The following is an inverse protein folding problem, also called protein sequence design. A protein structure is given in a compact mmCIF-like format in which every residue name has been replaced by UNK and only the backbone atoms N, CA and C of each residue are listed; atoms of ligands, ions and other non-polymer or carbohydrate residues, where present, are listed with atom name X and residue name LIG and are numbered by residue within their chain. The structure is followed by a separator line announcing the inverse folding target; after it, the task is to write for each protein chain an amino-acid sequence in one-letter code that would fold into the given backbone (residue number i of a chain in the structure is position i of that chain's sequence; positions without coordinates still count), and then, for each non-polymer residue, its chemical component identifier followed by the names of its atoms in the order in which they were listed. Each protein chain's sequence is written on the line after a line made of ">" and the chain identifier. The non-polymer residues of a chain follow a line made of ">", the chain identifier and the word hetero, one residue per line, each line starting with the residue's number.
data_IF_101348403272
#
_entry.id   IF_101348403272
#
_cell.length_a   1.000
_cell.length_b   1.000
_cell.length_c   1.000
_cell.angle_alpha   90.00
_cell.angle_beta   90.00
_cell.angle_gamma   90.00
#
_symmetry.space_group_name_H-M   'P 1'
#
loop_
_entity.id
_entity.type
_entity.pdbx_description
1 polymer ?
#
# COMPACT_ATOMS: atom_id res chain seq x y z
N UNK A 1 -5.15 29.24 44.32
CA UNK A 1 -4.76 28.44 42.65
C UNK A 1 -3.90 27.44 42.59
N UNK A 2 -4.17 26.42 42.56
CA UNK A 2 -3.22 25.37 42.72
C UNK A 2 -2.54 25.22 41.30
N UNK A 3 -0.74 24.83 41.64
CA UNK A 3 -0.13 24.44 40.52
C UNK A 3 -0.46 23.39 39.38
N UNK A 4 -1.81 22.06 40.28
CA UNK A 4 -2.13 21.43 39.36
C UNK A 4 -3.15 21.64 38.79
N UNK A 5 -3.90 22.88 39.06
CA UNK A 5 -5.01 23.22 37.64
C UNK A 5 -4.46 24.26 36.64
N UNK A 6 -3.49 25.00 36.91
CA UNK A 6 -2.62 25.28 35.47
C UNK A 6 -1.79 24.50 34.93
N UNK A 7 -1.36 22.95 35.22
CA UNK A 7 -0.63 22.42 34.63
C UNK A 7 -1.74 21.38 33.82
N UNK A 8 -3.31 21.00 34.38
CA UNK A 8 -4.49 20.68 33.46
C UNK A 8 -5.24 21.14 32.84
N UNK A 9 -4.46 22.61 32.77
CA UNK A 9 -4.74 23.33 31.76
C UNK A 9 -3.44 23.22 30.23
N UNK A 10 -2.68 23.09 30.47
CA UNK A 10 -1.67 22.96 29.81
C UNK A 10 -1.85 22.24 29.41
N UNK A 11 -1.79 21.05 30.24
CA UNK A 11 -2.00 19.62 29.35
C UNK A 11 -3.00 19.61 28.15
N UNK A 12 -4.43 20.11 28.34
CA UNK A 12 -5.54 20.02 27.90
C UNK A 12 -5.31 21.31 26.20
N UNK A 13 -4.54 22.23 26.57
CA UNK A 13 -3.44 23.03 25.10
C UNK A 13 -2.89 22.30 24.39
N UNK A 14 -2.02 20.96 25.21
CA UNK A 14 -1.15 20.47 24.54
C UNK A 14 -1.75 19.38 23.53
N UNK A 15 -2.98 18.90 24.48
CA UNK A 15 -3.87 17.88 23.75
C UNK A 15 -4.80 18.35 22.53
N UNK A 16 -5.01 19.51 23.20
CA UNK A 16 -5.22 20.58 21.64
C UNK A 16 -5.15 21.24 20.95
N UNK A 17 -3.81 21.25 20.54
CA UNK A 17 -3.23 21.67 20.09
C UNK A 17 -2.17 20.44 19.12
N UNK A 18 -2.30 19.48 19.53
CA UNK A 18 -2.17 18.11 19.13
C UNK A 18 -3.32 17.52 18.24
N UNK A 19 -4.20 17.65 18.89
CA UNK A 19 -5.45 17.27 17.96
C UNK A 19 -5.98 18.12 17.09
N UNK A 20 -5.21 19.63 17.08
CA UNK A 20 -5.29 20.43 15.86
C UNK A 20 -4.52 20.09 14.81
N UNK A 21 -3.43 19.90 15.21
CA UNK A 21 -2.45 19.28 13.88
C UNK A 21 -3.30 18.39 13.11
N UNK A 22 -3.65 17.31 13.87
CA UNK A 22 -4.00 16.09 13.72
C UNK A 22 -5.04 16.19 12.63
N UNK A 23 -6.08 17.16 12.98
CA UNK A 23 -7.38 17.77 12.15
C UNK A 23 -6.68 18.65 10.68
N UNK A 24 -5.22 19.27 10.74
CA UNK A 24 -4.78 19.89 9.49
C UNK A 24 -4.38 19.41 9.17
N UNK A 25 -3.25 18.21 9.19
CA UNK A 25 -3.00 17.57 8.50
C UNK A 25 -4.10 17.44 6.87
N UNK A 26 -3.55 17.67 5.37
CA UNK A 26 -4.62 17.65 4.50
C UNK A 26 -4.67 16.04 4.11
N UNK A 27 -5.86 16.02 3.73
CA UNK A 27 -5.86 14.43 3.27
C UNK A 27 -4.61 13.51 2.74
N UNK A 28 -3.76 13.40 3.61
CA UNK A 28 -2.86 12.56 2.82
C UNK A 28 -2.88 11.53 2.41
N UNK A 29 -2.70 11.22 1.10
CA UNK A 29 -2.61 9.74 0.52
C UNK A 29 -2.11 8.66 1.70
N UNK A 30 -2.90 7.74 1.91
CA UNK A 30 -2.48 6.95 3.45
C UNK A 30 -0.84 6.51 2.99
N UNK A 31 -0.27 6.17 3.91
CA UNK A 31 1.00 5.66 3.53
C UNK A 31 0.89 4.60 2.77
N UNK A 32 0.06 3.66 3.47
CA UNK A 32 -0.83 2.00 2.64
C UNK A 32 -0.98 2.33 1.24
N UNK A 33 -1.61 3.44 0.59
CA UNK A 33 -1.14 3.50 -1.03
C UNK A 33 -0.37 3.59 -1.65
N UNK A 34 0.96 4.66 -1.53
CA UNK A 34 2.10 4.46 -1.60
C UNK A 34 2.69 3.05 -1.55
N UNK A 35 2.25 2.86 -0.09
CA UNK A 35 2.99 0.93 -0.28
C UNK A 35 2.76 0.41 -0.98
N UNK A 36 1.05 0.26 -1.78
CA UNK A 36 1.04 -0.69 -2.34
C UNK A 36 1.24 -0.64 -3.62
N UNK A 37 1.17 0.80 -4.12
CA UNK A 37 1.78 1.03 -5.37
C UNK A 37 3.26 0.79 -5.82
N UNK A 38 4.28 1.10 -4.39
CA UNK A 38 5.25 0.38 -4.74
C UNK A 38 5.31 -0.75 -4.99
N UNK A 39 4.32 -1.87 -4.25
CA UNK A 39 4.08 -3.17 -4.20
C UNK A 39 3.92 -3.63 -5.82
N UNK A 40 2.94 -3.01 -6.26
CA UNK A 40 2.15 -3.28 -7.68
C UNK A 40 3.35 -2.96 -8.94
N UNK A 41 4.54 -1.72 -8.56
CA UNK A 41 5.46 -1.60 -9.25
C UNK A 41 6.63 -2.80 -9.14
N UNK A 42 6.62 -3.43 -7.74
CA UNK A 42 8.03 -4.69 -7.40
C UNK A 42 6.90 -5.73 -8.21
N UNK A 43 5.94 -5.86 -8.60
CA UNK A 43 4.88 -7.18 -9.00
C UNK A 43 5.04 -7.15 -10.42
N UNK A 44 5.15 -5.72 -11.07
CA UNK A 44 5.14 -5.82 -12.05
C UNK A 44 6.63 -5.75 -12.98
N UNK A 45 7.79 -5.66 -11.91
CA UNK A 45 8.92 -5.78 -12.76
C UNK A 45 9.33 -7.20 -12.25
N UNK A 46 9.08 -7.33 -11.14
CA UNK A 46 9.32 -9.15 -10.92
C UNK A 46 8.81 -10.39 -12.01
N UNK A 47 7.27 -9.65 -12.76
CA UNK A 47 7.24 -10.47 -14.01
C UNK A 47 7.84 -10.38 -14.75
N UNK A 48 8.47 -9.06 -15.25
CA UNK A 48 9.51 -8.82 -16.62
C UNK A 48 10.76 -9.44 -16.32
N UNK A 49 11.52 -9.16 -15.12
CA UNK A 49 12.40 -9.89 -14.82
C UNK A 49 12.38 -11.37 -15.06
N UNK A 50 11.36 -12.09 -14.48
CA UNK A 50 11.10 -13.42 -14.93
C UNK A 50 11.18 -13.67 -16.18
N UNK A 51 10.60 -12.82 -16.84
CA UNK A 51 10.10 -13.33 -18.39
C UNK A 51 11.63 -12.94 -19.17
N UNK A 52 13.06 -12.03 -18.87
CA UNK A 52 13.54 -11.63 -19.01
C UNK A 52 14.78 -12.86 -18.63
N UNK A 53 14.46 -13.25 -17.75
CA UNK A 53 15.29 -14.25 -16.84
C UNK A 53 15.21 -15.80 -17.54
N UNK A 54 14.35 -16.15 -18.56
CA UNK A 54 14.56 -17.47 -18.98
C UNK A 54 15.60 -16.98 -20.84
N UNK A 55 15.12 -15.69 -21.24
CA UNK A 55 16.29 -15.47 -22.42
C UNK A 55 17.68 -15.15 -22.06
N UNK A 56 18.51 -15.49 -20.60
CA UNK A 56 19.54 -15.81 -20.51
C UNK A 56 20.08 -16.78 -20.40
N UNK A 57 20.91 -17.46 -21.29
CA UNK A 57 21.61 -18.55 -21.49
C UNK A 57 22.01 -19.12 -20.34
N UNK A 58 21.76 -20.45 -20.00
CA UNK A 58 21.50 -20.77 -18.53
C UNK A 58 23.24 -21.16 -18.16
N UNK A 59 24.20 -20.45 -16.81
CA UNK A 59 25.28 -20.03 -16.74
C UNK A 59 25.03 -21.36 -15.63
N UNK A 60 26.32 -22.43 -15.66
CA UNK A 60 26.34 -23.57 -14.55
C UNK A 60 26.53 -23.01 -13.16
N UNK A 61 25.51 -23.06 -12.23
CA UNK A 61 25.97 -22.77 -10.74
C UNK A 61 24.92 -21.27 -10.56
N UNK A 62 24.12 -20.77 -11.36
CA UNK A 62 23.57 -19.68 -12.20
C UNK A 62 22.17 -19.47 -11.75
N UNK A 63 21.34 -19.87 -11.16
CA UNK A 63 20.02 -19.56 -11.45
C UNK A 63 19.14 -17.98 -11.54
N UNK A 64 19.31 -17.69 -12.54
CA UNK A 64 18.56 -16.12 -12.99
C UNK A 64 17.17 -16.14 -12.62
N UNK A 65 16.27 -16.89 -12.75
CA UNK A 65 15.17 -16.90 -12.02
C UNK A 65 15.08 -16.95 -10.51
N UNK A 66 15.77 -17.36 -10.21
CA UNK A 66 15.75 -17.73 -8.59
C UNK A 66 16.34 -16.92 -7.86
N UNK A 67 17.01 -15.79 -8.29
CA UNK A 67 17.99 -14.57 -8.26
C UNK A 67 16.59 -13.38 -8.13
N UNK A 68 15.76 -13.38 -8.71
CA UNK A 68 15.12 -12.55 -9.56
C UNK A 68 13.65 -12.97 -8.00
N UNK A 69 13.51 -14.06 -8.12
CA UNK A 69 11.97 -14.52 -6.92
C UNK A 69 12.82 -14.07 -5.51
N UNK A 70 13.96 -14.22 -5.28
CA UNK A 70 14.42 -14.23 -3.94
C UNK A 70 15.04 -12.52 -3.45
N UNK A 71 14.55 -11.98 -4.59
CA UNK A 71 15.29 -10.46 -4.57
C UNK A 71 13.60 -10.23 -4.37
N UNK A 72 12.74 -10.33 -5.14
CA UNK A 72 11.42 -10.08 -5.25
C UNK A 72 10.84 -10.23 -3.76
N UNK A 73 11.07 -11.30 -3.21
CA UNK A 73 10.78 -11.57 -1.60
C UNK A 73 11.16 -10.66 -0.83
N UNK A 74 12.59 -10.33 -0.97
CA UNK A 74 13.27 -9.07 0.13
C UNK A 74 12.23 -8.08 -0.02
N UNK A 75 12.15 -7.60 -1.78
CA UNK A 75 11.37 -6.32 -1.18
C UNK A 75 10.08 -5.97 -1.01
N UNK A 76 9.42 -7.42 -1.58
CA UNK A 76 8.25 -7.71 -0.70
C UNK A 76 8.02 -7.16 1.17
N UNK A 77 8.69 -7.91 2.01
CA UNK A 77 9.27 -7.70 3.31
C UNK A 77 9.66 -6.68 3.28
N UNK A 78 10.89 -5.71 2.69
CA UNK A 78 10.83 -4.73 2.95
C UNK A 78 9.37 -3.54 3.16
N UNK A 79 8.46 -3.77 2.19
CA UNK A 79 7.31 -3.28 1.47
C UNK A 79 6.60 -3.39 3.01
N UNK A 80 6.46 -4.61 3.51
CA UNK A 80 5.73 -4.82 4.60
C UNK A 80 5.95 -4.09 5.87
N UNK A 81 7.46 -3.79 6.12
CA UNK A 81 7.54 -2.71 7.62
C UNK A 81 6.60 -1.40 7.65
N UNK A 82 6.32 -0.82 6.63
CA UNK A 82 5.70 0.07 7.06
C UNK A 82 4.16 -0.17 7.55
N UNK A 83 4.22 -0.98 7.26
CA UNK A 83 2.42 -1.66 7.39
C UNK A 83 2.70 -2.14 9.32
N UNK A 84 3.48 -2.96 9.48
CA UNK A 84 3.64 -3.06 10.58
C UNK A 84 4.01 -1.93 11.93
N UNK A 85 4.70 -0.75 11.37
CA UNK A 85 4.72 0.42 12.07
C UNK A 85 3.57 0.55 12.21
N UNK A 86 2.74 1.09 10.91
CA UNK A 86 1.56 1.98 10.82
C UNK A 86 0.10 1.07 11.22
N UNK A 87 0.00 0.07 12.07
CA UNK A 87 -0.89 -1.01 12.23
C UNK A 87 -2.13 -0.47 13.29
N UNK A 88 -1.47 0.61 13.89
CA UNK A 88 -2.46 0.97 15.03
C UNK A 88 -3.65 1.89 14.55
N UNK A 89 -2.78 2.75 13.23
CA UNK A 89 -3.58 3.73 12.50
C UNK A 89 -4.72 3.41 12.38
N UNK A 90 -4.74 1.57 11.28
CA UNK A 90 -5.36 0.89 10.67
C UNK A 90 -6.98 0.57 11.46
N UNK A 91 -7.23 0.80 12.65
CA UNK A 91 -8.09 0.04 13.28
C UNK A 91 -9.53 0.22 12.48
N UNK A 92 -10.32 1.31 12.19
CA UNK A 92 -11.42 1.98 11.44
C UNK A 92 -12.08 1.57 10.26
N UNK A 93 -12.02 0.54 9.15
CA UNK A 93 -12.29 0.26 8.15
C UNK A 93 -11.24 0.30 7.11
N UNK A 94 -10.20 0.62 7.17
CA UNK A 94 -9.06 0.56 6.08
C UNK A 94 -8.69 -0.87 6.42
N UNK A 95 -8.58 -1.04 7.13
CA UNK A 95 -7.60 -2.69 7.60
C UNK A 95 -8.68 -3.84 6.34
N UNK A 96 -9.98 -3.83 6.51
CA UNK A 96 -10.51 -4.82 5.90
C UNK A 96 -10.77 -4.67 4.35
N UNK A 97 -10.66 -3.34 3.94
CA UNK A 97 -10.19 -3.40 2.33
C UNK A 97 -9.10 -3.57 2.41
N UNK A 98 -7.49 -3.01 2.95
CA UNK A 98 -6.67 -3.22 3.14
C UNK A 98 -5.89 -4.80 2.95
N UNK A 99 -6.41 -5.51 3.27
CA UNK A 99 -6.61 -7.32 3.24
C UNK A 99 -6.65 -7.50 2.03
N UNK A 100 -8.12 -6.71 1.20
CA UNK A 100 -8.72 -7.49 -0.21
C UNK A 100 -7.71 -7.00 -0.89
N UNK A 101 -7.19 -6.03 -0.61
CA UNK A 101 -6.76 -5.42 -2.01
C UNK A 101 -4.92 -6.40 -2.11
N UNK A 102 -4.56 -6.61 -0.56
CA UNK A 102 -2.94 -7.16 -0.53
C UNK A 102 -3.15 -9.01 -0.96
N UNK A 103 -4.61 -9.77 -0.81
CA UNK A 103 -5.17 -11.11 -1.01
C UNK A 103 -5.13 -10.33 -3.06
N UNK A 104 -5.69 -9.54 -3.41
CA UNK A 104 -5.98 -9.72 -4.82
C UNK A 104 -4.38 -9.36 -5.64
N UNK A 105 -3.53 -8.55 -5.12
CA UNK A 105 -2.07 -8.15 -5.67
C UNK A 105 -1.25 -9.76 -5.07
N UNK A 106 -1.17 -10.35 -3.92
CA UNK A 106 -0.83 -11.86 -3.70
C UNK A 106 -1.23 -12.69 -4.72
N UNK A 107 -2.47 -12.71 -5.44
CA UNK A 107 -3.01 -13.56 -6.09
C UNK A 107 -2.30 -13.39 -7.59
N UNK A 108 -2.55 -12.40 -8.11
CA UNK A 108 -1.80 -11.64 -9.36
C UNK A 108 -0.39 -11.80 -9.28
N UNK A 109 0.09 -11.84 -7.98
CA UNK A 109 2.22 -12.20 -7.90
C UNK A 109 2.29 -13.85 -8.13
N UNK A 110 1.43 -14.44 -7.69
CA UNK A 110 1.35 -16.04 -7.60
C UNK A 110 1.10 -16.33 -9.20
N UNK A 111 -0.04 -15.58 -9.45
CA UNK A 111 -0.39 -16.29 -11.42
C UNK A 111 0.98 -15.56 -12.19
N UNK A 112 1.14 -14.18 -11.76
CA UNK A 112 2.72 -13.58 -12.24
C UNK A 112 3.73 -14.57 -12.44
N UNK A 113 4.34 -14.91 -11.35
CA UNK A 113 5.13 -16.19 -11.24
C UNK A 113 5.13 -17.54 -12.12
N UNK A 114 3.92 -17.79 -12.28
CA UNK A 114 3.70 -19.21 -12.85
C UNK A 114 3.48 -18.53 -13.94
N UNK A 115 2.99 -18.10 -15.04
CA UNK A 115 2.66 -17.60 -16.07
C UNK A 115 3.95 -16.59 -16.93
N UNK A 116 5.39 -16.34 -16.05
CA UNK A 116 6.00 -15.10 -16.58
C UNK A 116 6.77 -15.98 -17.35
N UNK A 117 6.58 -16.94 -17.55
CA UNK A 117 7.46 -17.78 -18.74
C UNK A 117 6.79 -18.03 -20.17
N UNK A 118 5.80 -17.67 -20.09
CA UNK A 118 4.65 -17.58 -21.57
C UNK A 118 4.55 -16.07 -21.58
N UNK A 119 4.05 -16.40 -23.01
CA UNK A 119 3.74 -14.91 -24.00
C UNK A 119 2.71 -13.78 -22.63
N UNK A 120 1.93 -14.50 -21.97
CA UNK A 120 0.83 -14.29 -20.61
C UNK A 120 1.44 -13.21 -19.59
N UNK A 121 2.77 -13.44 -19.51
CA UNK A 121 3.38 -12.88 -18.74
C UNK A 121 3.56 -11.29 -19.14
N UNK A 122 3.46 -10.97 -20.00
CA UNK A 122 3.16 -9.61 -20.60
C UNK A 122 2.14 -8.90 -20.29
N UNK A 123 1.07 -9.85 -20.58
CA UNK A 123 -0.45 -9.09 -19.86
C UNK A 123 -0.50 -9.73 -18.68
N UNK A 124 0.19 -10.12 -17.64
CA UNK A 124 0.14 -9.71 -15.95
C UNK A 124 0.25 -8.64 -15.56
N UNK A 125 1.51 -8.07 -16.37
CA UNK A 125 2.17 -7.08 -15.71
C UNK A 125 1.42 -5.97 -15.31
N UNK A 126 0.80 -5.44 -16.75
CA UNK A 126 -0.15 -4.31 -16.93
C UNK A 126 -1.17 -4.63 -15.75
N UNK A 127 -1.74 -5.70 -15.17
CA UNK A 127 -2.92 -5.91 -14.67
C UNK A 127 -2.47 -5.82 -12.54
N UNK A 128 -1.29 -5.70 -12.32
CA UNK A 128 -0.88 -4.37 -10.95
C UNK A 128 -1.14 -3.15 -11.39
N UNK A 129 -0.69 -2.17 -12.54
CA UNK A 129 -1.16 -1.19 -12.70
C UNK A 129 -2.94 -0.97 -12.52
N UNK A 130 -3.52 -1.74 -13.39
CA UNK A 130 -4.71 -1.61 -13.14
C UNK A 130 -5.39 -1.81 -11.82
N UNK A 131 -4.90 -2.66 -10.86
CA UNK A 131 -5.03 -3.11 -9.37
C UNK A 131 -4.65 -1.36 -8.50
N UNK A 132 -3.56 -1.00 -9.10
CA UNK A 132 -3.12 0.19 -7.93
C UNK A 132 -3.92 1.03 -8.49
N UNK A 133 -4.31 1.51 -10.17
CA UNK A 133 -5.56 2.74 -10.28
C UNK A 133 -6.72 1.99 -9.65
N UNK A 134 -7.18 0.93 -9.93
CA UNK A 134 -8.69 0.79 -8.78
C UNK A 134 -8.62 1.13 -7.55
N UNK A 135 -7.50 0.68 -6.40
CA UNK A 135 -7.51 0.89 -5.83
C UNK A 135 -6.92 2.43 -4.93
N UNK A 136 -6.68 3.44 -5.93
CA UNK A 136 -6.37 4.63 -5.52
C UNK A 136 -8.02 5.59 -6.02
N UNK A 137 -8.83 4.92 -7.20
CA UNK A 137 -10.28 5.60 -7.98
C UNK A 137 -10.83 5.05 -6.51
N UNK A 138 -11.03 4.07 -6.27
CA UNK A 138 -12.16 3.57 -5.21
C UNK A 138 -11.75 4.23 -3.48
N UNK A 139 -10.72 4.99 -3.24
CA UNK A 139 -10.54 5.88 -2.34
C UNK A 139 -10.82 7.47 -2.89
N UNK A 140 -10.94 7.60 -3.80
CA UNK A 140 -11.33 8.76 -4.50
C UNK A 140 -12.52 8.83 -4.29
N UNK A 141 -13.10 8.06 -4.83
CA UNK A 141 -14.71 7.55 -4.87
C UNK A 141 -15.09 8.23 -3.27
N UNK A 142 -14.61 7.17 -2.48
CA UNK A 142 -15.32 7.10 -1.13
C UNK A 142 -14.60 8.48 0.03
N UNK A 143 -13.54 9.07 -0.45
CA UNK A 143 -13.44 10.94 0.04
C UNK A 143 -14.52 11.34 -0.78
N UNK A 144 -14.54 11.55 -1.77
CA UNK A 144 -15.82 12.10 -2.24
C UNK A 144 -17.53 12.20 -1.91
N UNK A 145 -17.48 11.13 -1.64
CA UNK A 145 -19.28 10.50 -0.92
C UNK A 145 -19.04 11.32 0.76
N UNK A 146 -18.22 11.23 1.51
CA UNK A 146 -18.07 11.68 3.08
C UNK A 146 -17.85 13.15 2.84
N UNK A 147 -17.51 13.95 2.32
CA UNK A 147 -17.62 15.20 1.67
C UNK A 147 -18.94 15.91 1.78
N UNK A 148 -19.70 15.18 0.32
CA UNK A 148 -20.90 15.27 0.26
C UNK A 148 -21.93 15.19 1.51
N UNK A 149 -21.86 14.44 1.99
CA UNK A 149 -22.71 14.11 2.73
C UNK A 149 -22.82 15.12 4.54
N UNK A 150 -21.35 15.83 4.47
CA UNK A 150 -21.00 16.65 5.38
C UNK A 150 -21.81 18.23 4.84
N UNK A 151 -22.53 18.26 3.77
CA UNK A 151 -22.51 19.62 3.39
C UNK A 151 -24.69 19.67 3.44
N UNK A 152 -24.76 18.46 3.40
CA UNK A 152 -26.27 18.19 3.37
C UNK A 152 -27.23 18.01 5.10
N UNK A 153 -25.62 17.90 6.05
CA UNK A 153 -26.40 17.84 7.32
C UNK A 153 -26.58 19.27 8.02
N UNK A 154 -26.29 20.26 7.41
CA UNK A 154 -26.09 21.86 7.80
C UNK A 154 -27.15 22.77 6.96
N UNK A 155 -28.13 22.51 6.68
CA UNK A 155 -29.33 22.44 5.93
C UNK A 155 -30.74 21.99 6.76
#
# INVERSE_FOLDING_TARGET
>A
MSSTEAERDQARRRLEEAQGRFRRLPASIPAAFITYGMLCAIGSLTVIALHLAEKVPPTPGFASATLVIVFSLIWVAVAMIPLMMFRDRWRRGLGRRWVLLMAAWGAVWVLGVVVATTRFGLVVAPVFFVLFAVAIAGEAAALRSRAGGAQEGTR
#
